data_IF_621914393896
#
_entry.id   IF_621914393896
#
_cell.length_a   1.000
_cell.length_b   1.000
_cell.length_c   1.000
_cell.angle_alpha   90.00
_cell.angle_beta   90.00
_cell.angle_gamma   90.00
#
_symmetry.space_group_name_H-M   'P 1'
#
loop_
_entity.id
_entity.type
_entity.pdbx_description
1 polymer ?
#
# COMPACT_ATOMS: atom_id res chain seq x y z
N UNK A 1 5.96 13.81 -9.87
CA UNK A 1 5.48 12.76 -9.41
C UNK A 1 4.20 11.94 -9.70
N UNK A 2 3.19 12.42 -9.60
CA UNK A 2 1.78 11.77 -9.85
C UNK A 2 1.53 11.28 -11.11
N UNK A 3 1.84 12.28 -12.21
CA UNK A 3 1.58 11.65 -13.63
C UNK A 3 2.76 10.74 -13.81
N UNK A 4 4.21 9.95 -13.78
CA UNK A 4 4.92 8.86 -14.09
C UNK A 4 4.07 7.85 -13.02
N UNK A 5 3.86 7.67 -12.00
CA UNK A 5 3.67 6.78 -10.97
C UNK A 5 1.90 6.44 -11.68
N UNK A 6 1.31 7.28 -12.19
CA UNK A 6 -0.32 7.18 -12.49
C UNK A 6 -0.53 5.99 -13.80
N UNK A 7 1.03 6.46 -14.81
CA UNK A 7 0.98 5.75 -16.12
C UNK A 7 1.67 4.52 -15.69
N UNK A 8 3.24 4.37 -14.57
CA UNK A 8 3.00 3.05 -14.22
C UNK A 8 1.98 1.86 -13.63
N UNK A 9 1.15 2.56 -12.84
CA UNK A 9 0.12 1.65 -12.31
C UNK A 9 -0.99 1.42 -13.39
N UNK A 10 -1.19 2.56 -14.43
CA UNK A 10 -2.21 1.63 -15.74
C UNK A 10 -1.03 1.24 -16.41
N UNK A 11 -0.21 1.07 -16.26
CA UNK A 11 0.35 -0.19 -17.03
C UNK A 11 0.55 -1.67 -16.46
N UNK A 12 0.47 -1.70 -15.17
CA UNK A 12 0.34 -2.76 -13.93
C UNK A 12 -1.17 -3.21 -14.22
N UNK A 13 -2.12 -2.46 -14.59
CA UNK A 13 -3.54 -2.87 -14.25
C UNK A 13 -3.82 -3.20 -15.73
N UNK A 14 -3.41 -2.69 -16.73
CA UNK A 14 -3.53 -3.54 -18.42
C UNK A 14 -2.58 -4.50 -18.30
N UNK A 15 -1.59 -4.49 -17.92
CA UNK A 15 -0.96 -6.06 -17.90
C UNK A 15 -2.11 -7.35 -17.48
N UNK A 16 -2.59 -6.95 -16.39
CA UNK A 16 -3.48 -8.27 -15.56
C UNK A 16 -4.55 -7.91 -16.30
N UNK A 17 -5.66 -7.41 -17.31
CA UNK A 17 -5.92 -7.27 -18.16
C UNK A 17 -5.66 -7.85 -19.15
N UNK A 18 -5.20 -8.23 -20.10
CA UNK A 18 -4.33 -8.63 -21.13
C UNK A 18 -4.37 -10.13 -21.02
N UNK A 19 -4.05 -10.55 -19.83
CA UNK A 19 -4.30 -12.21 -19.56
C UNK A 19 -5.75 -12.41 -18.64
N UNK A 20 -7.07 -11.62 -18.91
CA UNK A 20 -7.81 -11.86 -18.42
C UNK A 20 -8.12 -11.86 -17.14
N UNK A 21 -7.45 -11.31 -16.23
CA UNK A 21 -7.41 -10.93 -14.77
C UNK A 21 -7.75 -9.26 -14.01
N UNK A 22 -8.67 -9.16 -15.45
CA UNK A 22 -9.11 -7.68 -15.23
C UNK A 22 -10.69 -7.10 -14.12
N UNK A 23 -10.84 -8.45 -13.71
CA UNK A 23 -11.75 -8.62 -12.53
C UNK A 23 -10.99 -8.08 -11.24
N UNK A 24 -9.96 -9.14 -11.04
CA UNK A 24 -9.03 -8.95 -9.51
C UNK A 24 -8.76 -7.42 -9.91
N UNK A 25 -8.66 -6.42 -10.47
CA UNK A 25 -7.88 -4.95 -10.59
C UNK A 25 -9.73 -3.98 -10.12
N UNK A 26 -10.60 -4.76 -9.82
CA UNK A 26 -11.56 -3.69 -9.54
C UNK A 26 -12.08 -4.51 -7.93
N UNK A 27 -11.79 -5.88 -7.76
CA UNK A 27 -11.94 -6.20 -6.44
C UNK A 27 -11.10 -5.95 -5.60
N UNK A 28 -9.72 -5.76 -6.24
CA UNK A 28 -8.56 -5.04 -5.17
C UNK A 28 -8.70 -3.57 -4.86
N UNK A 29 -9.50 -3.25 -5.86
CA UNK A 29 -9.32 -1.56 -5.52
C UNK A 29 -10.87 -0.95 -4.56
N UNK A 30 -11.49 -1.99 -4.41
CA UNK A 30 -13.09 -2.07 -4.02
C UNK A 30 -12.22 -2.85 -2.36
N UNK A 31 -12.00 -3.73 -2.37
CA UNK A 31 -10.92 -4.03 -0.62
C UNK A 31 -10.16 -2.75 -0.28
N UNK A 32 -9.21 -2.29 -0.70
CA UNK A 32 -8.74 -1.24 -1.11
C UNK A 32 -9.20 0.11 -0.52
N UNK A 33 -10.18 0.56 -1.01
CA UNK A 33 -10.87 1.91 -0.68
C UNK A 33 -11.66 1.12 0.28
N UNK A 34 -12.38 0.21 0.47
CA UNK A 34 -13.03 -0.11 2.32
C UNK A 34 -11.80 -0.12 3.44
N UNK A 35 -10.52 -0.55 3.43
CA UNK A 35 -9.67 -0.87 4.53
C UNK A 35 -9.28 0.71 4.73
N UNK A 36 -9.06 1.54 3.13
CA UNK A 36 -8.59 2.30 3.34
C UNK A 36 -9.44 3.55 4.52
N UNK A 37 -10.57 3.51 3.96
CA UNK A 37 -11.65 4.58 3.98
C UNK A 37 -11.69 4.06 5.80
N UNK A 38 -11.87 2.79 6.43
CA UNK A 38 -12.40 2.21 7.54
C UNK A 38 -10.93 2.60 8.56
N UNK A 39 -10.03 2.75 7.67
CA UNK A 39 -8.89 2.99 8.81
C UNK A 39 -8.35 4.51 9.23
N UNK A 40 -8.90 5.48 8.27
CA UNK A 40 -8.45 6.56 8.26
C UNK A 40 -9.79 7.18 9.30
N UNK A 41 -10.93 6.34 9.39
CA UNK A 41 -12.36 7.29 9.64
C UNK A 41 -11.62 6.59 11.34
N UNK A 42 -11.41 5.34 11.24
CA UNK A 42 -11.01 4.53 12.96
C UNK A 42 -9.54 5.16 13.42
N UNK A 43 -8.71 6.36 12.76
CA UNK A 43 -7.82 6.96 13.21
C UNK A 43 -8.23 8.30 13.46
N UNK A 44 -9.17 8.75 12.84
CA UNK A 44 -10.11 10.42 12.70
C UNK A 44 -10.78 10.56 14.48
N UNK A 45 -11.19 9.41 14.71
CA UNK A 45 -11.88 9.25 16.09
C UNK A 45 -11.36 8.25 17.19
N UNK A 46 -9.70 7.94 17.05
CA UNK A 46 -9.14 7.03 17.68
C UNK A 46 -8.24 9.12 18.52
N UNK A 47 -8.22 8.86 20.04
CA UNK A 47 -7.26 9.63 20.48
C UNK A 47 -5.83 9.00 21.14
N UNK A 48 -5.90 8.10 20.45
CA UNK A 48 -4.05 7.59 20.16
C UNK A 48 -3.23 8.12 19.26
N UNK A 49 -2.18 8.41 20.39
CA UNK A 49 -0.85 8.98 19.48
C UNK A 49 -0.26 7.99 18.96
N UNK A 50 -0.43 8.23 17.52
CA UNK A 50 0.65 6.84 16.85
C UNK A 50 1.88 7.57 16.06
N UNK A 51 2.76 8.46 17.03
CA UNK A 51 3.81 8.58 16.60
C UNK A 51 4.99 7.84 16.84
N UNK A 52 4.45 6.36 17.67
CA UNK A 52 5.53 5.33 18.05
C UNK A 52 5.92 4.36 17.09
N UNK A 53 4.91 4.63 15.78
CA UNK A 53 5.05 4.28 15.04
C UNK A 53 5.63 4.35 13.70
N UNK A 54 6.54 5.55 13.40
CA UNK A 54 7.17 6.55 13.06
C UNK A 54 8.63 5.35 12.68
N UNK A 55 9.26 5.11 13.73
CA UNK A 55 10.21 4.20 14.02
C UNK A 55 10.52 2.95 12.87
N UNK A 56 9.45 2.08 13.46
CA UNK A 56 9.18 1.00 13.35
C UNK A 56 8.49 0.99 11.54
N UNK A 57 7.82 1.83 10.91
CA UNK A 57 7.70 2.17 9.93
C UNK A 57 8.93 2.14 8.82
N UNK A 58 9.28 3.05 9.38
CA UNK A 58 10.51 3.37 8.46
C UNK A 58 11.41 2.32 8.32
N UNK A 59 11.93 1.30 9.02
CA UNK A 59 12.74 -0.07 9.04
C UNK A 59 11.69 -1.04 8.09
N UNK A 60 10.54 -0.92 8.80
CA UNK A 60 10.00 -2.09 7.90
C UNK A 60 9.38 -1.74 6.42
N UNK A 61 9.49 -0.62 6.15
CA UNK A 61 9.68 -0.07 4.49
C UNK A 61 11.15 -0.37 3.85
N UNK A 62 11.93 -0.15 4.81
CA UNK A 62 13.40 -0.77 4.09
C UNK A 62 13.29 -2.23 3.81
N UNK A 63 12.92 -2.82 4.77
CA UNK A 63 13.15 -3.99 4.83
C UNK A 63 11.77 -4.54 3.66
N UNK A 64 11.19 -4.03 3.20
CA UNK A 64 10.02 -4.09 2.43
C UNK A 64 11.23 -3.99 0.80
N UNK A 65 11.78 -3.23 0.80
CA UNK A 65 12.90 -2.45 -0.51
C UNK A 65 13.52 -3.31 -0.81
N UNK A 66 14.13 -3.90 0.13
CA UNK A 66 15.49 -4.16 -0.08
C UNK A 66 14.91 -6.56 0.09
N UNK A 67 13.84 -6.66 0.75
CA UNK A 67 13.31 -8.25 0.39
C UNK A 67 12.44 -8.09 -0.94
N UNK A 68 11.77 -6.84 -1.91
CA UNK A 68 11.35 -6.57 -2.56
C UNK A 68 12.51 -6.95 -3.99
N UNK A 69 14.02 -6.73 -3.97
CA UNK A 69 14.68 -6.55 -4.83
C UNK A 69 15.55 -7.98 -5.14
N UNK A 70 15.67 -8.40 -3.61
CA UNK A 70 16.42 -9.70 -3.32
C UNK A 70 15.23 -10.97 -4.43
N UNK A 71 13.79 -10.56 -4.14
CA UNK A 71 12.88 -11.71 -4.69
C UNK A 71 13.13 -11.86 -5.59
N UNK A 72 12.96 -10.67 -6.39
CA UNK A 72 13.20 -11.04 -8.06
C UNK A 72 14.36 -11.46 -8.55
N UNK A 73 15.59 -11.32 -7.73
CA UNK A 73 16.96 -11.99 -8.36
C UNK A 73 16.87 -13.80 -8.32
N UNK A 74 16.30 -13.73 -7.06
CA UNK A 74 16.67 -15.04 -6.04
C UNK A 74 15.48 -16.01 -5.58
N UNK A 75 14.18 -15.46 -5.28
CA UNK A 75 13.05 -16.40 -5.10
C UNK A 75 11.54 -16.31 -5.70
N UNK A 76 10.97 -16.88 -6.96
CA UNK A 76 10.39 -17.39 -7.41
C UNK A 76 8.85 -18.12 -7.28
N UNK A 77 8.94 -18.30 -6.00
CA UNK A 77 7.83 -19.11 -5.38
C UNK A 77 6.82 -18.55 -5.16
N UNK A 78 5.61 -19.56 -5.69
CA UNK A 78 4.02 -18.38 -5.25
C UNK A 78 3.96 -18.44 -4.06
N UNK A 79 4.04 -19.23 -2.67
CA UNK A 79 4.34 -18.99 -1.44
C UNK A 79 5.00 -17.57 -1.19
N UNK A 80 6.11 -17.46 -1.57
CA UNK A 80 6.96 -16.31 -0.80
C UNK A 80 6.81 -14.90 -1.49
N UNK A 81 6.16 -14.68 -2.90
CA UNK A 81 5.74 -14.32 -3.10
C UNK A 81 4.07 -13.42 -2.40
N UNK A 82 3.30 -14.22 -2.07
CA UNK A 82 1.73 -14.34 -0.72
C UNK A 82 2.65 -13.81 -0.15
N UNK A 83 3.25 -14.44 0.98
CA UNK A 83 4.10 -13.87 1.92
C UNK A 83 4.09 -12.34 1.82
N UNK A 84 5.25 -12.21 1.37
CA UNK A 84 5.39 -10.44 0.56
C UNK A 84 4.53 -9.81 0.47
N UNK A 85 3.24 -10.21 -0.13
CA UNK A 85 2.47 -9.29 -0.27
C UNK A 85 1.53 -8.93 0.97
N UNK A 86 1.34 -10.15 1.41
CA UNK A 86 0.22 -10.06 2.77
C UNK A 86 1.47 -9.12 3.40
N UNK A 87 2.60 -8.92 3.82
CA UNK A 87 3.89 -8.23 4.95
C UNK A 87 3.12 -6.62 4.46
N UNK A 88 3.31 -6.13 2.99
CA UNK A 88 3.03 -5.16 2.59
C UNK A 88 1.81 -4.81 2.56
N UNK A 89 0.70 -5.39 2.23
CA UNK A 89 -0.93 -5.13 3.06
C UNK A 89 -1.16 -4.66 4.26
N UNK A 90 -0.02 -5.41 5.01
CA UNK A 90 -0.05 -5.12 6.94
C UNK A 90 1.10 -3.85 7.23
N UNK A 91 2.12 -3.22 6.46
CA UNK A 91 2.83 -2.28 6.68
C UNK A 91 2.12 -1.22 6.04
N UNK A 92 1.40 -0.96 5.16
CA UNK A 92 0.59 -0.03 4.31
C UNK A 92 -0.33 0.07 4.94
N UNK A 93 -1.06 -0.41 5.66
CA UNK A 93 -2.12 -0.35 6.64
C UNK A 93 -1.69 0.47 7.40
N UNK A 94 -0.62 0.08 8.16
CA UNK A 94 -0.07 1.24 9.19
C UNK A 94 0.14 2.49 8.99
N UNK A 95 0.55 2.73 7.72
CA UNK A 95 1.12 4.05 7.19
C UNK A 95 -0.03 4.73 6.89
N UNK A 96 -1.17 4.06 6.81
CA UNK A 96 -2.68 5.19 5.97
C UNK A 96 -3.05 5.31 7.94
N UNK A 97 -2.78 4.49 8.55
CA UNK A 97 -3.15 4.85 10.12
C UNK A 97 -2.18 5.94 10.64
N UNK A 98 -0.74 5.91 10.43
CA UNK A 98 -0.02 7.00 10.96
C UNK A 98 0.18 8.25 10.48
N UNK A 99 -0.06 8.17 9.02
CA UNK A 99 -0.45 9.54 7.95
C UNK A 99 -1.85 10.52 7.65
N UNK A 100 -2.43 9.61 8.35
CA UNK A 100 -4.04 10.12 8.38
C UNK A 100 -3.39 10.76 9.90
N UNK A 101 -2.85 10.18 10.72
CA UNK A 101 -2.40 10.90 12.55
C UNK A 101 -2.01 12.55 12.31
N UNK A 102 -0.70 11.75 11.34
CA UNK A 102 0.36 12.95 10.88
C UNK A 102 -0.53 14.49 10.62
N UNK A 103 -1.38 14.47 9.01
CA UNK A 103 -2.21 15.46 8.57
C UNK A 103 -3.20 15.95 9.66
N UNK A 104 -3.36 14.89 10.59
CA UNK A 104 -4.79 15.75 11.66
C UNK A 104 -4.52 16.43 13.04
N UNK A 105 -2.93 15.98 12.88
CA UNK A 105 -2.41 16.35 14.42
C UNK A 105 -1.49 17.60 14.54
N UNK A 106 -0.48 16.86 13.87
CA UNK A 106 0.96 17.44 13.75
C UNK A 106 1.56 17.98 12.33
N UNK A 107 1.05 18.32 11.05
CA UNK A 107 1.34 19.20 10.08
C UNK A 107 0.73 20.52 9.87
N UNK A 108 1.80 21.49 10.02
CA UNK A 108 1.53 22.60 9.71
C UNK A 108 0.98 22.77 7.73
N UNK A 109 0.00 24.21 7.94
CA UNK A 109 -0.45 24.27 6.83
C UNK A 109 0.68 24.26 5.45
N UNK A 110 2.24 24.48 5.54
CA UNK A 110 2.94 24.45 4.17
C UNK A 110 3.19 22.47 4.04
N UNK A 111 2.97 21.96 5.27
CA UNK A 111 3.30 20.62 5.18
C UNK A 111 2.16 19.52 4.75
N UNK A 112 0.90 20.16 4.66
CA UNK A 112 -0.36 19.12 4.09
C UNK A 112 -0.04 18.71 3.27
N UNK A 113 0.30 19.43 1.68
CA UNK A 113 0.47 18.95 0.08
C UNK A 113 1.69 17.19 0.76
N UNK A 114 2.57 17.74 1.48
CA UNK A 114 3.33 16.70 1.33
C UNK A 114 2.46 15.09 2.15
N UNK A 115 1.99 16.13 3.31
CA UNK A 115 0.83 14.23 3.64
C UNK A 115 0.15 13.97 2.97
N UNK A 116 -0.64 14.74 2.35
CA UNK A 116 -1.34 14.33 1.71
C UNK A 116 -1.18 13.61 0.17
N UNK A 117 0.02 13.84 -0.42
CA UNK A 117 1.26 13.05 -1.13
C UNK A 117 1.52 11.84 -0.48
N UNK A 118 1.70 11.64 0.78
CA UNK A 118 2.10 10.53 1.32
C UNK A 118 1.33 9.18 1.50
N UNK A 119 0.13 10.16 1.82
CA UNK A 119 -1.18 9.31 2.24
C UNK A 119 -1.68 8.86 0.37
N UNK A 120 -1.45 9.35 -0.14
CA UNK A 120 -1.84 8.93 -1.46
C UNK A 120 -0.93 7.73 -2.07
N UNK A 121 0.02 7.44 -1.57
CA UNK A 121 1.57 6.65 -1.84
C UNK A 121 0.89 5.62 -1.17
N UNK A 122 0.54 5.42 0.07
CA UNK A 122 0.14 4.45 1.26
C UNK A 122 -1.51 3.88 0.55
N UNK A 123 -2.11 5.07 0.30
CA UNK A 123 -3.04 4.08 -0.93
C UNK A 123 -3.26 3.12 -1.86
N UNK A 124 -2.34 3.71 -3.25
CA UNK A 124 -1.49 3.18 -4.03
C UNK A 124 -0.78 1.82 -3.69
N UNK A 125 0.23 1.79 -2.48
CA UNK A 125 0.92 0.86 -2.20
C UNK A 125 -0.02 -0.45 -2.00
N UNK A 126 -0.75 0.03 -0.49
CA UNK A 126 -1.57 -1.07 -0.48
C UNK A 126 -3.00 -2.00 -1.53
N UNK A 127 -3.47 -1.17 -2.74
CA UNK A 127 -4.20 -1.38 -3.73
C UNK A 127 -2.93 -2.24 -4.45
N UNK A 128 -1.73 -2.14 -5.20
CA UNK A 128 -0.67 -2.88 -5.62
C UNK A 128 -0.13 -4.27 -4.98
N UNK A 129 -0.05 -4.38 -3.16
CA UNK A 129 -0.32 -5.31 -2.75
C UNK A 129 -1.16 -6.26 -2.72
N UNK A 130 -2.33 -5.32 -2.42
CA UNK A 130 -3.96 -6.78 -2.47
C UNK A 130 -4.06 -7.46 -3.72
N UNK A 131 -3.67 -6.44 -4.99
CA UNK A 131 -3.77 -6.81 -6.41
C UNK A 131 -2.64 -7.79 -6.51
N UNK A 132 -1.44 -8.07 -6.23
CA UNK A 132 -0.68 -9.19 -6.28
C UNK A 132 -1.08 -10.46 -5.24
N UNK A 133 -1.46 -10.07 -4.31
CA UNK A 133 -2.05 -10.97 -3.18
C UNK A 133 -3.08 -11.84 -3.81
N UNK A 134 -4.46 -11.23 -4.53
CA UNK A 134 -5.46 -11.75 -4.87
C UNK A 134 -5.10 -12.48 -5.90
N UNK A 135 -4.03 -12.09 -6.95
CA UNK A 135 -3.52 -12.98 -8.04
C UNK A 135 -2.90 -14.16 -7.98
N UNK A 136 -2.17 -13.88 -7.02
CA UNK A 136 -1.75 -15.47 -6.27
C UNK A 136 -2.79 -16.61 -5.92
N UNK A 137 -3.47 -16.19 -5.70
CA UNK A 137 -4.84 -16.95 -5.29
C UNK A 137 -5.23 -17.67 -6.49
N UNK A 138 -5.42 -16.61 -7.36
CA UNK A 138 -6.12 -17.71 -8.84
C UNK A 138 -4.84 -18.69 -9.44
N UNK A 139 -3.95 -18.24 -9.40
CA UNK A 139 -2.89 -18.96 -10.18
C UNK A 139 -2.39 -20.26 -9.37
N UNK A 140 -3.01 -20.70 -8.22
CA UNK A 140 -2.76 -21.64 -7.18
C UNK A 140 -3.47 -22.79 -7.83
#
# INVERSE_FOLDING_TARGET
>A
FTVPESMLIGFICASYAAVGLGAIVIEAFAITSVIFIGLTLFTMQSKINFDFLRPMLFVSLLVLLVWGLFANFFFTSVVFNQVYALAGVIIFSLYVVYDTHQIMNNLSYDEYIAGAINLYLDFINLFLFLLRLLSGGQRS
#
